data_IF_160935237013
#
_entry.id   IF_160935237013
#
_cell.length_a   1.000
_cell.length_b   1.000
_cell.length_c   1.000
_cell.angle_alpha   90.00
_cell.angle_beta   90.00
_cell.angle_gamma   90.00
#
_symmetry.space_group_name_H-M   'P 1'
#
loop_
_entity.id
_entity.type
_entity.pdbx_description
1 polymer ?
#
# COMPACT_ATOMS: atom_id res chain seq x y z
N UNK A 1 17.09 13.30 -6.08
CA UNK A 1 16.39 12.41 -4.89
C UNK A 1 15.20 11.91 -5.31
N UNK A 2 15.17 10.45 -6.11
CA UNK A 2 13.82 10.08 -6.69
C UNK A 2 12.34 9.58 -5.68
N UNK A 3 11.28 10.30 -5.83
CA UNK A 3 10.05 10.34 -4.94
C UNK A 3 8.96 8.37 -5.62
N UNK A 4 10.02 7.69 -4.76
CA UNK A 4 8.67 6.09 -5.48
C UNK A 4 7.54 6.26 -4.95
N UNK A 5 7.17 6.48 -5.99
CA UNK A 5 5.99 6.45 -6.17
C UNK A 5 4.98 5.46 -7.16
N UNK A 6 3.54 4.89 -7.78
CA UNK A 6 3.23 3.60 -7.96
C UNK A 6 1.87 3.85 -7.73
N UNK A 7 0.98 2.73 -8.45
CA UNK A 7 -0.24 2.28 -8.04
C UNK A 7 0.05 0.42 -7.77
N UNK A 8 -0.64 -0.03 -7.39
CA UNK A 8 -1.19 -1.05 -7.05
C UNK A 8 -2.15 -1.72 -7.28
N UNK A 9 -2.59 -2.49 -8.12
CA UNK A 9 -4.06 -3.73 -8.30
C UNK A 9 -3.88 -4.80 -8.12
N UNK A 10 -4.82 -4.94 -7.03
CA UNK A 10 -5.18 -6.29 -6.15
C UNK A 10 -5.84 -7.39 -7.31
N UNK A 11 -5.47 -8.20 -8.54
CA UNK A 11 -6.09 -8.96 -9.48
C UNK A 11 -7.26 -10.22 -9.07
N UNK A 12 -6.63 -10.44 -7.53
CA UNK A 12 -7.19 -11.90 -6.83
C UNK A 12 -7.36 -11.13 -5.44
N UNK A 13 -8.75 -10.97 -4.96
CA UNK A 13 -9.13 -11.02 -3.56
C UNK A 13 -7.92 -11.88 -2.35
N UNK A 14 -7.87 -11.64 -1.26
CA UNK A 14 -7.14 -12.36 -0.36
C UNK A 14 -5.35 -12.62 -0.85
N UNK A 15 -4.99 -11.59 -1.88
CA UNK A 15 -3.65 -11.68 -1.77
C UNK A 15 -2.87 -10.86 -1.60
N UNK A 16 -2.05 -10.97 -0.73
CA UNK A 16 -1.03 -10.11 -0.46
C UNK A 16 -0.24 -9.43 -1.90
N UNK A 17 -0.45 -8.44 -2.45
CA UNK A 17 0.92 -7.96 -3.51
C UNK A 17 1.34 -6.87 -2.80
N UNK A 18 3.31 -7.38 -3.02
CA UNK A 18 4.13 -6.08 -2.84
C UNK A 18 4.08 -4.41 -3.15
N UNK A 19 3.95 -3.52 -2.96
CA UNK A 19 4.16 -2.52 -2.77
C UNK A 19 5.30 -2.21 -3.82
N UNK A 20 6.94 -2.46 -3.49
CA UNK A 20 7.70 -2.31 -4.22
C UNK A 20 8.40 -3.51 -4.71
N UNK A 21 9.07 -3.75 -5.67
CA UNK A 21 10.04 -4.54 -5.95
C UNK A 21 11.21 -4.24 -5.88
N UNK A 22 11.57 -2.80 -5.54
CA UNK A 22 12.94 -2.22 -5.55
C UNK A 22 13.06 -1.82 -4.33
N UNK A 23 14.28 -1.82 -3.84
CA UNK A 23 14.81 -1.51 -2.67
C UNK A 23 14.69 -0.06 -2.29
N UNK A 24 13.72 0.81 -1.82
CA UNK A 24 13.92 2.04 -1.36
C UNK A 24 14.12 2.42 0.23
N UNK A 25 14.69 2.92 0.37
CA UNK A 25 14.69 3.14 1.96
C UNK A 25 14.15 5.13 2.05
N UNK A 26 12.40 4.71 2.93
CA UNK A 26 11.89 5.59 2.65
C UNK A 26 11.98 6.18 4.56
N UNK A 27 11.66 7.72 4.70
CA UNK A 27 11.07 8.16 6.27
C UNK A 27 9.95 8.14 6.07
N UNK A 28 9.06 8.06 4.99
CA UNK A 28 7.72 8.17 5.52
C UNK A 28 6.83 7.58 3.95
N UNK A 29 5.96 7.11 4.10
CA UNK A 29 4.81 6.63 3.09
C UNK A 29 3.32 7.27 2.56
N UNK A 30 2.52 7.62 1.85
CA UNK A 30 1.44 7.57 1.83
C UNK A 30 0.81 6.79 0.91
N UNK A 31 -0.25 6.35 1.06
CA UNK A 31 -0.97 5.03 0.92
C UNK A 31 -2.68 5.93 0.41
N UNK A 32 -3.01 5.76 -1.04
CA UNK A 32 -4.35 6.45 -0.80
C UNK A 32 -5.02 5.20 -2.09
N UNK A 33 -6.37 4.59 -1.33
CA UNK A 33 -7.03 3.63 -1.83
C UNK A 33 -7.94 5.03 -2.98
N UNK A 34 -7.81 4.12 -4.12
CA UNK A 34 -9.07 4.89 -5.55
C UNK A 34 -10.50 4.88 -5.14
N UNK A 35 -11.24 6.17 -5.04
CA UNK A 35 -12.08 6.71 -5.20
C UNK A 35 -13.16 5.86 -5.45
N UNK A 36 -12.83 4.85 -6.60
CA UNK A 36 -13.86 4.38 -7.97
C UNK A 36 -13.24 2.83 -6.89
N UNK A 37 -12.75 2.48 -6.23
CA UNK A 37 -12.75 1.25 -5.45
C UNK A 37 -13.89 0.59 -5.13
N UNK A 38 -14.79 -0.58 -5.76
CA UNK A 38 -15.41 -0.92 -5.32
C UNK A 38 -15.65 -1.49 -3.76
N UNK A 39 -14.34 -2.11 -3.08
CA UNK A 39 -14.31 -2.86 -2.07
C UNK A 39 -13.13 -1.97 -1.01
N UNK A 40 -12.97 -2.08 0.33
CA UNK A 40 -11.80 -2.22 1.04
C UNK A 40 -10.38 -2.22 -0.08
N UNK A 41 -9.40 -2.01 0.85
CA UNK A 41 -8.43 -2.30 0.55
C UNK A 41 -6.99 -2.18 2.03
N UNK A 42 -6.69 -2.75 2.03
CA UNK A 42 -5.85 -3.67 3.34
C UNK A 42 -3.92 -3.14 3.35
N UNK A 43 -3.60 -2.36 3.91
CA UNK A 43 -2.58 -2.14 4.22
C UNK A 43 -1.41 -3.05 5.09
N UNK A 44 -0.45 -3.79 4.66
CA UNK A 44 0.16 -4.32 6.39
C UNK A 44 1.74 -5.21 5.19
N UNK A 45 2.21 -5.93 5.93
CA UNK A 45 2.85 -6.74 5.59
C UNK A 45 2.77 -7.97 5.03
N UNK A 46 3.77 -8.64 4.44
CA UNK A 46 3.58 -10.38 3.30
C UNK A 46 2.53 -11.10 3.89
N UNK A 47 2.16 -10.84 5.37
CA UNK A 47 0.95 -12.00 5.20
C UNK A 47 -0.47 -10.91 5.82
N UNK A 48 -0.85 -9.57 5.06
CA UNK A 48 -1.92 -8.79 4.97
C UNK A 48 -2.92 -10.12 4.56
N UNK A 49 -3.98 -9.29 4.78
CA UNK A 49 -5.55 -10.00 4.65
C UNK A 49 -6.22 -8.66 5.09
N UNK A 50 -7.78 -9.07 4.91
CA UNK A 50 -8.96 -8.30 4.77
C UNK A 50 -9.46 -8.46 6.57
N UNK A 51 -8.70 -8.97 7.26
CA UNK A 51 -8.96 -9.75 8.91
C UNK A 51 -7.31 -9.28 9.76
N UNK A 52 -6.71 -8.74 9.28
CA UNK A 52 -5.08 -8.71 10.06
C UNK A 52 -4.67 -6.69 8.92
N UNK A 53 -4.99 -6.72 8.01
CA UNK A 53 -4.50 -5.09 7.46
C UNK A 53 -5.01 -3.88 8.12
N UNK A 54 -4.39 -2.79 7.92
CA UNK A 54 -5.26 -1.69 8.03
C UNK A 54 -6.21 -1.51 6.85
N UNK A 55 -7.39 -1.68 6.83
CA UNK A 55 -8.49 -0.86 6.43
C UNK A 55 -8.64 0.62 5.46
N UNK A 56 -8.62 0.53 4.56
CA UNK A 56 -8.75 1.59 3.75
C UNK A 56 -9.93 1.85 3.24
N UNK A 57 -11.05 2.38 3.23
CA UNK A 57 -12.48 2.78 1.79
C UNK A 57 -12.03 3.33 1.04
N UNK A 58 -12.65 3.09 -0.25
CA UNK A 58 -12.49 4.20 -1.31
C UNK A 58 -12.40 5.54 -1.16
N UNK A 59 -11.04 6.27 -1.31
CA UNK A 59 -10.74 7.58 -1.06
C UNK A 59 -10.15 7.66 -0.04
N UNK A 60 -10.32 6.96 0.50
CA UNK A 60 -9.49 6.89 2.11
C UNK A 60 -7.92 6.74 1.72
N UNK A 61 -7.23 7.26 2.96
CA UNK A 61 -5.48 7.89 2.72
C UNK A 61 -5.01 7.19 3.95
N UNK A 62 -4.11 6.80 4.23
CA UNK A 62 -2.99 6.40 5.38
C UNK A 62 -1.76 7.19 5.02
N UNK A 63 -1.72 7.80 5.93
CA UNK A 63 0.04 8.27 6.41
C UNK A 63 0.89 8.13 7.57
N UNK A 64 1.97 7.34 7.10
CA UNK A 64 3.13 6.98 8.03
C UNK A 64 4.25 7.49 7.76
N UNK A 65 4.68 7.91 8.80
CA UNK A 65 6.08 8.41 9.03
C UNK A 65 6.59 7.57 9.73
N UNK A 66 7.84 7.67 9.96
CA UNK A 66 9.29 6.52 10.50
C UNK A 66 9.73 7.49 11.21
N UNK A 67 10.51 7.09 12.16
CA UNK A 67 11.56 7.72 13.12
C UNK A 67 12.86 7.47 12.55
N UNK A 68 13.06 5.82 11.87
CA UNK A 68 14.30 5.49 11.02
C UNK A 68 13.87 4.90 10.06
N UNK A 69 14.41 5.13 8.96
CA UNK A 69 14.47 4.51 7.67
C UNK A 69 13.86 3.14 7.10
N UNK A 70 12.98 2.85 6.45
CA UNK A 70 12.45 1.32 6.64
C UNK A 70 12.00 1.87 5.04
N UNK A 71 12.55 0.22 4.36
CA UNK A 71 12.45 -0.55 3.17
C UNK A 71 10.83 -0.69 2.67
N UNK A 72 10.59 0.28 1.47
CA UNK A 72 9.45 0.40 0.89
C UNK A 72 8.97 -1.09 0.72
N UNK A 73 9.59 -2.35 0.39
CA UNK A 73 9.47 -3.47 0.12
C UNK A 73 8.59 -4.07 0.86
N UNK A 74 8.50 -3.88 2.21
CA UNK A 74 8.06 -4.35 3.60
C UNK A 74 6.59 -4.07 3.64
N UNK A 75 5.95 -3.26 2.70
CA UNK A 75 4.55 -2.79 2.42
C UNK A 75 3.76 -3.78 1.45
N UNK A 76 2.94 -4.49 2.30
CA UNK A 76 2.00 -5.35 1.12
C UNK A 76 0.50 -4.79 0.84
N UNK A 77 0.12 -4.67 -0.07
CA UNK A 77 -1.55 -4.82 0.24
C UNK A 77 -2.72 -5.75 -0.23
N UNK A 78 -3.56 -6.04 0.24
CA UNK A 78 -4.80 -7.17 -0.24
C UNK A 78 -6.30 -6.07 -0.92
N UNK A 79 -7.09 -6.39 -0.83
CA UNK A 79 -8.62 -6.24 -1.55
C UNK A 79 -9.68 -6.65 -0.98
N UNK A 80 -10.82 -6.47 -0.70
CA UNK A 80 -11.70 -7.07 -0.69
C UNK A 80 -12.48 -7.64 -2.72
N UNK A 81 -12.39 -6.67 -2.97
CA UNK A 81 -12.44 -6.86 -4.68
C UNK A 81 -11.63 -7.06 -5.44
N UNK A 82 -11.68 -7.69 -6.56
CA UNK A 82 -10.66 -7.91 -7.79
C UNK A 82 -10.89 -6.30 -8.41
N UNK A 83 -9.28 -5.89 -9.04
CA UNK A 83 -9.46 -5.09 -9.58
C UNK A 83 -8.99 -3.68 -8.57
N UNK A 84 -9.30 -3.69 -7.13
CA UNK A 84 -9.21 -2.86 -6.45
C UNK A 84 -8.12 -2.27 -6.82
N UNK A 85 -7.60 -1.02 -6.51
CA UNK A 85 -6.32 -0.19 -6.65
C UNK A 85 -5.92 0.61 -5.29
N UNK A 86 -4.94 0.97 -5.01
CA UNK A 86 -4.30 2.55 -4.31
C UNK A 86 -2.82 2.62 -5.18
N UNK A 87 -2.82 4.16 -5.10
CA UNK A 87 -2.03 4.33 -5.47
C UNK A 87 -0.89 4.98 -3.67
N UNK A 88 0.52 4.81 -4.01
CA UNK A 88 1.27 5.12 -2.59
C UNK A 88 2.27 5.86 -3.43
N UNK A 89 2.83 6.86 -2.26
CA UNK A 89 4.11 7.84 -2.43
C UNK A 89 4.82 7.58 -1.43
N UNK A 90 6.39 7.54 -1.54
CA UNK A 90 7.19 7.18 -0.19
C UNK A 90 8.09 8.43 -0.64
N UNK A 91 8.73 9.60 0.62
CA UNK A 91 9.47 10.14 0.70
C UNK A 91 11.12 9.30 1.04
N UNK A 92 11.76 9.78 0.58
CA UNK A 92 13.20 8.76 0.11
C UNK A 92 13.91 9.77 1.58
N UNK A 93 14.63 8.95 1.68
CA UNK A 93 15.45 8.80 3.46
C UNK A 93 16.47 9.54 2.68
#
# INVERSE_FOLDING_TARGET
MSLPIGSITVATPGTAVAVATSGNAITAVSFRARADNTGAVYVGDSGVSSSNGYRLEPGDELNLSFKETIDLRRFFVDADTASDSIDFAGVAA
#
